data_IF_773427416286
#
_entry.id   IF_773427416286
#
_cell.length_a   1.000
_cell.length_b   1.000
_cell.length_c   1.000
_cell.angle_alpha   90.00
_cell.angle_beta   90.00
_cell.angle_gamma   90.00
#
_symmetry.space_group_name_H-M   'P 1'
#
loop_
_entity.id
_entity.type
_entity.pdbx_description
1 polymer ?
#
# COMPACT_ATOMS: atom_id res chain seq x y z
N UNK A 1 21.76 5.12 -7.01
CA UNK A 1 21.08 4.32 -6.97
C UNK A 1 19.78 3.88 -7.55
N UNK A 2 20.27 2.43 -8.33
CA UNK A 2 19.50 1.91 -9.36
C UNK A 2 17.94 1.24 -8.97
N UNK A 3 17.04 2.41 -8.76
CA UNK A 3 15.39 1.61 -8.58
C UNK A 3 15.09 0.44 -9.15
N UNK A 4 15.35 -0.96 -8.94
CA UNK A 4 15.46 -1.74 -9.76
C UNK A 4 13.78 -2.21 -9.97
N UNK A 5 13.03 -2.12 -10.88
CA UNK A 5 12.08 -2.62 -11.73
C UNK A 5 11.07 -3.09 -10.95
N UNK A 6 11.96 -4.32 -10.03
CA UNK A 6 11.33 -5.60 -9.34
C UNK A 6 11.10 -4.78 -7.64
N UNK A 7 11.51 -3.66 -7.45
CA UNK A 7 11.14 -3.08 -6.20
C UNK A 7 9.73 -1.52 -6.37
N UNK A 8 9.36 -1.70 -7.89
CA UNK A 8 8.63 -0.42 -7.60
C UNK A 8 7.34 -0.31 -6.50
N UNK A 9 7.07 -1.54 -6.60
CA UNK A 9 5.48 -1.73 -5.78
C UNK A 9 5.80 -2.37 -4.50
N UNK A 10 5.97 -1.93 -3.10
CA UNK A 10 6.27 -2.21 -2.05
C UNK A 10 5.18 -3.34 -1.70
N UNK A 11 3.94 -3.21 -1.98
CA UNK A 11 2.80 -4.03 -1.16
C UNK A 11 2.81 -5.17 -1.91
N UNK A 12 3.29 -5.36 -3.39
CA UNK A 12 3.45 -6.58 -4.16
C UNK A 12 4.91 -7.58 -3.39
N UNK A 13 5.82 -6.79 -3.41
CA UNK A 13 7.00 -7.22 -2.72
C UNK A 13 6.90 -7.74 -1.34
N UNK A 14 6.82 -7.57 -0.40
CA UNK A 14 6.38 -7.11 0.73
C UNK A 14 4.97 -8.41 1.30
N UNK A 15 4.25 -8.69 0.06
CA UNK A 15 3.43 -9.43 0.31
C UNK A 15 4.19 -11.11 -0.35
N UNK A 16 5.04 -10.83 -1.24
CA UNK A 16 5.46 -11.99 -2.14
C UNK A 16 6.91 -12.94 -0.73
N UNK A 17 7.54 -11.82 -0.13
CA UNK A 17 8.30 -12.01 1.32
C UNK A 17 7.47 -12.72 2.19
N UNK A 18 7.20 -11.94 2.12
CA UNK A 18 6.24 -12.72 3.76
C UNK A 18 5.39 -14.17 3.34
N UNK A 19 4.93 -14.60 2.44
CA UNK A 19 4.37 -15.80 1.51
C UNK A 19 5.55 -16.68 1.38
N UNK A 20 6.94 -16.67 1.29
CA UNK A 20 8.18 -17.09 0.96
C UNK A 20 8.50 -17.27 2.21
N UNK A 21 8.24 -17.01 3.46
CA UNK A 21 8.66 -17.28 4.70
C UNK A 21 10.00 -16.51 4.89
N UNK A 22 10.39 -15.36 4.33
CA UNK A 22 10.48 -14.24 4.31
C UNK A 22 10.56 -12.94 4.64
N UNK A 23 9.99 -12.65 5.46
CA UNK A 23 9.15 -12.05 5.48
C UNK A 23 10.22 -10.62 6.59
N UNK A 24 11.42 -11.59 7.44
CA UNK A 24 11.77 -9.96 8.36
C UNK A 24 12.93 -9.05 6.99
N UNK A 25 12.94 -9.81 5.58
CA UNK A 25 13.54 -8.86 4.60
C UNK A 25 13.00 -7.21 4.36
N UNK A 26 11.21 -7.57 4.55
CA UNK A 26 10.29 -6.32 4.54
C UNK A 26 10.45 -4.91 5.55
N UNK A 27 11.33 -5.28 6.57
CA UNK A 27 11.73 -4.37 7.77
C UNK A 27 12.55 -3.46 7.02
N UNK A 28 12.04 -2.15 7.91
CA UNK A 28 12.53 -0.97 7.04
C UNK A 28 14.28 -1.28 8.06
N UNK A 29 15.67 -1.04 7.72
CA UNK A 29 17.05 -0.91 8.06
C UNK A 29 16.88 -0.03 8.46
N UNK A 30 16.32 0.90 9.35
CA UNK A 30 16.63 1.38 10.36
C UNK A 30 16.08 1.28 11.37
N UNK A 31 15.49 0.12 11.68
CA UNK A 31 14.38 -0.74 12.91
C UNK A 31 16.19 -1.25 13.35
N UNK A 32 17.39 -1.91 12.63
CA UNK A 32 18.34 -1.99 13.45
C UNK A 32 17.74 -3.80 14.10
N UNK A 33 17.29 -4.26 13.62
CA UNK A 33 16.98 -5.81 13.95
C UNK A 33 15.94 -6.12 15.22
N UNK A 34 15.73 -4.44 15.62
CA UNK A 34 14.86 -4.47 16.72
C UNK A 34 13.03 -5.16 16.57
N UNK A 35 13.02 -5.86 16.01
CA UNK A 35 11.87 -6.27 15.44
C UNK A 35 11.79 -7.81 15.86
N UNK A 36 10.62 -8.07 15.90
CA UNK A 36 10.33 -10.00 15.99
C UNK A 36 9.27 -10.32 14.99
N UNK A 37 9.66 -11.13 14.08
CA UNK A 37 9.36 -11.98 13.29
C UNK A 37 7.89 -12.19 13.26
N UNK A 38 7.39 -12.15 14.74
CA UNK A 38 5.56 -12.83 15.03
C UNK A 38 5.11 -11.28 14.61
N UNK A 39 5.31 -10.11 15.20
CA UNK A 39 5.17 -8.98 15.40
C UNK A 39 4.68 -8.40 13.54
N UNK A 40 5.92 -8.62 12.98
CA UNK A 40 6.31 -7.98 11.74
C UNK A 40 4.98 -8.93 10.93
N UNK A 41 5.27 -10.30 11.22
CA UNK A 41 3.92 -11.18 10.12
C UNK A 41 2.38 -10.59 10.41
N UNK A 42 2.52 -10.12 11.62
CA UNK A 42 0.85 -10.02 12.47
C UNK A 42 0.86 -8.87 11.79
N UNK A 43 1.65 -7.77 11.11
CA UNK A 43 1.38 -6.39 11.41
C UNK A 43 1.33 -6.28 9.68
N UNK A 44 2.03 -7.65 9.05
CA UNK A 44 2.00 -7.28 7.50
C UNK A 44 0.49 -7.93 7.26
N UNK A 45 -0.38 -9.05 7.42
CA UNK A 45 -1.42 -9.48 7.78
C UNK A 45 -2.68 -8.68 7.83
N UNK A 46 -2.03 -8.06 8.93
CA UNK A 46 -3.09 -6.92 9.01
C UNK A 46 -3.40 -5.51 7.73
N UNK A 47 -2.03 -5.22 7.15
CA UNK A 47 -1.55 -4.53 6.04
C UNK A 47 -2.27 -4.96 5.10
N UNK A 48 -2.68 -5.88 4.51
CA UNK A 48 -2.89 -6.59 3.82
C UNK A 48 -4.68 -6.79 3.97
N UNK A 49 -4.92 -7.07 4.84
CA UNK A 49 -6.84 -6.77 5.18
C UNK A 49 -7.25 -5.65 5.13
N UNK A 50 -6.14 -4.50 5.05
CA UNK A 50 -6.59 -3.24 5.20
C UNK A 50 -6.95 -2.59 3.57
N UNK A 51 -6.16 -2.88 3.19
CA UNK A 51 -5.50 -2.19 1.40
C UNK A 51 -6.52 -3.33 0.70
N UNK A 52 -7.27 -4.33 0.96
CA UNK A 52 -8.39 -5.07 0.36
C UNK A 52 -8.88 -4.40 -0.87
N UNK A 53 -9.48 -4.62 -2.29
CA UNK A 53 -9.93 -3.71 -3.19
C UNK A 53 -11.42 -3.60 -2.68
N UNK A 54 -12.40 -4.94 -2.15
CA UNK A 54 -13.30 -5.11 -1.67
C UNK A 54 -13.61 -3.97 -0.20
N UNK A 55 -14.52 -3.01 -0.38
CA UNK A 55 -14.54 -2.95 1.37
C UNK A 55 -14.79 -3.47 2.08
N UNK A 56 -16.22 -4.33 2.16
CA UNK A 56 -16.59 -5.28 3.25
C UNK A 56 -15.07 -6.07 3.41
N UNK A 57 -14.38 -6.60 2.51
CA UNK A 57 -13.16 -7.10 3.06
C UNK A 57 -12.28 -6.84 3.75
N UNK A 58 -12.54 -5.13 4.24
CA UNK A 58 -11.20 -4.95 4.79
C UNK A 58 -12.04 -4.72 6.47
N UNK A 59 -11.35 -4.82 7.43
CA UNK A 59 -11.27 -5.03 8.79
C UNK A 59 -11.50 -3.37 9.39
N UNK A 60 -12.72 -3.44 10.49
CA UNK A 60 -12.97 -2.17 10.83
C UNK A 60 -11.61 -1.84 11.87
N UNK A 61 -11.77 -0.36 12.07
CA UNK A 61 -10.25 0.30 13.27
C UNK A 61 -10.27 -0.60 14.54
N UNK A 62 -11.84 -1.32 15.31
CA UNK A 62 -11.42 -2.01 16.58
C UNK A 62 -11.12 -3.46 16.22
N UNK A 63 -11.03 -3.90 15.04
CA UNK A 63 -10.93 -4.85 14.56
C UNK A 63 -9.04 -5.24 14.14
N UNK A 64 -8.92 -4.09 13.64
CA UNK A 64 -7.67 -3.80 13.26
C UNK A 64 -6.18 -3.70 14.39
N UNK A 65 -7.21 -3.18 15.91
CA UNK A 65 -6.37 -2.52 16.68
C UNK A 65 -6.35 -4.22 17.25
N UNK A 66 -7.24 -4.83 17.85
CA UNK A 66 -7.48 -6.14 18.19
C UNK A 66 -6.13 -7.09 17.67
N UNK A 67 -6.26 -7.45 15.94
CA UNK A 67 -5.18 -8.10 15.66
C UNK A 67 -3.88 -7.71 15.56
N UNK A 68 -3.72 -6.57 15.69
CA UNK A 68 -2.12 -5.49 16.02
C UNK A 68 -1.95 -5.80 17.45
N UNK A 69 -2.72 -6.26 18.25
CA UNK A 69 -2.61 -6.32 20.05
C UNK A 69 -1.98 -8.24 20.34
N UNK A 70 -2.44 -8.62 18.98
CA UNK A 70 -2.68 -10.14 18.91
C UNK A 70 -3.62 -10.80 19.61
N UNK A 71 -4.72 -10.01 19.92
CA UNK A 71 -6.29 -10.49 20.83
C UNK A 71 -6.81 -11.27 19.75
N UNK A 72 -6.66 -11.06 18.89
CA UNK A 72 -7.71 -11.91 17.78
C UNK A 72 -6.59 -12.56 16.55
N UNK A 73 -6.99 -13.79 16.77
CA UNK A 73 -6.15 -14.83 15.07
C UNK A 73 -6.41 -13.90 13.84
N UNK A 74 -5.21 -13.77 13.02
CA UNK A 74 -5.14 -13.51 11.30
C UNK A 74 -4.65 -14.50 10.81
N UNK A 75 -6.20 -14.82 9.49
CA UNK A 75 -6.19 -15.69 8.59
C UNK A 75 -5.28 -15.22 7.35
N UNK A 76 -4.57 -15.68 6.89
CA UNK A 76 -4.25 -15.49 5.63
C UNK A 76 -4.65 -14.18 4.69
N UNK A 77 -4.44 -13.59 4.16
CA UNK A 77 -5.34 -12.54 3.61
C UNK A 77 -5.12 -12.49 2.14
N UNK A 78 -6.01 -12.55 1.57
CA UNK A 78 -5.75 -12.40 0.15
C UNK A 78 -4.98 -12.14 -0.43
N UNK A 79 -3.83 -11.97 -1.85
CA UNK A 79 -3.22 -11.00 -2.72
C UNK A 79 -4.63 -9.93 -3.12
N UNK A 80 -3.88 -8.58 -3.25
CA UNK A 80 -5.18 -7.78 -3.68
C UNK A 80 -4.86 -7.70 -5.01
N UNK A 81 -6.00 -7.59 -5.72
CA UNK A 81 -6.07 -7.47 -6.88
C UNK A 81 -5.46 -6.77 -7.79
N UNK A 82 -5.07 -5.28 -7.13
CA UNK A 82 -4.61 -4.15 -7.86
C UNK A 82 -3.13 -4.78 -7.47
N UNK A 83 -2.57 -5.78 -6.23
CA UNK A 83 -1.07 -5.88 -6.66
C UNK A 83 -0.70 -7.05 -7.66
N UNK A 84 -2.28 -7.58 -8.24
CA UNK A 84 -1.95 -8.55 -8.87
C UNK A 84 -1.65 -7.99 -10.39
N UNK A 85 -2.66 -7.28 -10.93
CA UNK A 85 -2.69 -6.67 -11.78
C UNK A 85 -0.98 -5.53 -12.17
N UNK A 86 -0.65 -4.95 -11.12
CA UNK A 86 0.15 -4.19 -10.94
C UNK A 86 1.71 -5.27 -11.70
N UNK A 87 1.78 -6.05 -11.21
CA UNK A 87 2.25 -7.62 -11.66
C UNK A 87 2.18 -8.33 -12.81
N UNK A 88 1.36 -8.15 -13.36
CA UNK A 88 0.69 -9.13 -14.48
C UNK A 88 0.82 -8.01 -15.72
N UNK A 89 0.38 -6.78 -15.90
CA UNK A 89 0.48 -5.63 -16.76
C UNK A 89 1.86 -5.59 -17.29
N UNK A 90 3.08 -6.14 -16.79
CA UNK A 90 4.21 -5.56 -17.04
C UNK A 90 4.71 -4.21 -16.62
N UNK A 91 5.39 -4.55 -15.31
CA UNK A 91 6.11 -3.25 -14.24
C UNK A 91 6.65 -2.74 -15.04
N UNK A 92 7.23 -2.16 -16.28
CA UNK A 92 7.91 -0.88 -16.70
C UNK A 92 6.82 -0.08 -17.60
N UNK A 93 5.85 -0.56 -17.57
CA UNK A 93 4.92 0.47 -18.35
C UNK A 93 3.81 1.72 -17.06
N UNK A 94 3.42 0.81 -16.11
CA UNK A 94 2.62 1.53 -14.57
C UNK A 94 3.84 2.07 -14.18
N UNK A 95 5.32 1.67 -13.98
CA UNK A 95 6.57 2.59 -13.81
C UNK A 95 6.71 4.12 -14.73
N UNK A 96 6.78 3.59 -15.63
CA UNK A 96 6.81 4.59 -16.42
C UNK A 96 5.71 5.74 -16.69
N UNK A 97 4.44 5.51 -16.49
CA UNK A 97 3.41 6.19 -16.40
C UNK A 97 3.32 7.03 -14.99
N UNK A 98 3.40 6.04 -14.07
CA UNK A 98 3.42 6.99 -12.73
C UNK A 98 4.79 7.95 -12.35
N UNK A 99 5.72 7.66 -12.94
CA UNK A 99 6.97 8.25 -12.97
C UNK A 99 6.86 9.64 -13.78
N UNK A 100 5.93 9.35 -14.91
CA UNK A 100 5.71 10.57 -15.44
C UNK A 100 4.61 11.70 -14.54
N UNK A 101 3.50 10.72 -14.02
CA UNK A 101 2.48 11.96 -12.92
C UNK A 101 3.81 12.64 -12.15
N UNK A 102 4.24 11.97 -11.23
CA UNK A 102 5.11 12.50 -10.08
C UNK A 102 5.91 13.66 -11.01
N UNK A 103 6.27 13.58 -12.11
CA UNK A 103 7.08 14.65 -12.46
C UNK A 103 6.14 16.18 -13.33
N UNK A 104 5.27 15.37 -13.52
CA UNK A 104 3.84 16.19 -13.88
C UNK A 104 3.55 16.99 -13.19
N UNK A 105 4.10 16.84 -11.80
CA UNK A 105 3.21 17.58 -10.72
C UNK A 105 4.48 18.69 -10.55
N UNK A 106 5.42 18.50 -10.86
CA UNK A 106 6.67 19.86 -10.73
C UNK A 106 6.29 21.01 -11.83
N UNK A 107 5.13 20.72 -12.38
CA UNK A 107 4.74 22.35 -12.73
C UNK A 107 3.23 22.65 -13.23
N UNK A 108 2.89 23.92 -11.84
CA UNK A 108 1.78 24.40 -11.87
C UNK A 108 1.85 25.05 -13.07
N UNK A 109 0.62 24.51 -14.06
CA UNK A 109 0.07 25.08 -15.02
C UNK A 109 -1.45 24.26 -15.09
N UNK A 110 -2.50 24.72 -14.63
CA UNK A 110 -3.86 24.57 -14.87
C UNK A 110 -4.36 24.89 -16.10
N UNK A 111 -4.66 23.40 -17.24
CA UNK A 111 -5.22 23.75 -18.34
C UNK A 111 -6.06 22.73 -18.53
N UNK A 112 -7.51 23.45 -17.65
CA UNK A 112 -8.76 22.37 -17.43
C UNK A 112 -9.64 22.10 -18.83
N UNK A 113 -9.23 21.11 -19.65
CA UNK A 113 -10.73 20.41 -20.50
C UNK A 113 -10.75 18.73 -20.57
N UNK A 114 -12.00 18.53 -19.84
CA UNK A 114 -12.19 17.47 -20.24
C UNK A 114 -11.96 16.02 -19.87
N UNK A 115 -11.76 15.07 -18.95
CA UNK A 115 -13.30 14.32 -18.68
C UNK A 115 -13.79 13.57 -17.45
N UNK A 116 -15.05 14.53 -17.15
CA UNK A 116 -16.46 13.51 -15.98
C UNK A 116 -15.67 12.42 -14.67
N UNK A 117 -15.18 13.05 -13.49
CA UNK A 117 -15.19 12.48 -12.09
C UNK A 117 -15.53 13.49 -11.19
N UNK A 118 -16.90 13.38 -10.95
CA UNK A 118 -17.71 14.20 -10.41
C UNK A 118 -17.36 13.47 -8.92
N UNK A 119 -15.87 13.62 -8.50
CA UNK A 119 -15.44 13.84 -6.48
C UNK A 119 -16.08 15.10 -5.85
N UNK A 120 -16.94 14.61 -4.96
CA UNK A 120 -17.34 16.09 -4.36
C UNK A 120 -16.54 15.68 -3.01
N UNK A 121 -15.50 16.29 -3.21
CA UNK A 121 -14.53 16.88 -1.86
C UNK A 121 -14.68 17.43 -1.28
N UNK A 122 -15.72 17.90 -0.09
CA UNK A 122 -16.26 18.77 1.03
C UNK A 122 -15.29 19.56 1.48
N UNK A 123 -14.39 20.12 1.21
CA UNK A 123 -13.24 21.32 1.90
C UNK A 123 -13.92 22.03 3.50
N UNK A 124 -13.40 21.03 4.41
CA UNK A 124 -13.68 21.53 5.71
C UNK A 124 -12.77 22.85 5.80
N UNK A 125 -12.93 24.29 6.08
CA UNK A 125 -12.01 25.24 5.68
C UNK A 125 -12.08 25.44 7.52
N UNK A 126 -10.78 25.17 8.13
CA UNK A 126 -10.24 25.20 9.13
C UNK A 126 -10.27 27.09 9.30
N UNK A 127 -11.30 27.13 9.86
CA UNK A 127 -11.24 28.59 10.76
C UNK A 127 -10.40 28.96 11.44
N UNK A 128 -9.48 29.85 11.93
CA UNK A 128 -8.28 30.24 12.40
C UNK A 128 -8.84 30.86 13.67
N UNK A 129 -8.70 30.34 14.96
CA UNK A 129 -9.02 31.00 16.45
C UNK A 129 -7.80 31.06 16.95
#
# INVERSE_FOLDING_TARGET
MSFDVENFFYPGWAYKEMTNGSAMKVVDRRMEGSVEEEELIRALKVAFWCIQDEVFMRPTMGEVVKMLEGSMDINMPPMPQTVLELVEEGLDQVYRAMKREFNNFSSFTITSHLSTSNATCSYSTMSPR
#
